data_IF_732939558444
#
_entry.id   IF_732939558444
#
_cell.length_a   1.000
_cell.length_b   1.000
_cell.length_c   1.000
_cell.angle_alpha   90.00
_cell.angle_beta   90.00
_cell.angle_gamma   90.00
#
_symmetry.space_group_name_H-M   'P 1'
#
loop_
_entity.id
_entity.type
_entity.pdbx_description
1 polymer ?
#
# COMPACT_ATOMS: atom_id res chain seq x y z
N UNK A 1 -7.02 5.68 -30.01
CA UNK A 1 -6.16 5.32 -29.00
C UNK A 1 -4.84 5.37 -30.39
N UNK A 2 -3.84 6.03 -29.86
CA UNK A 2 -2.12 5.48 -30.46
C UNK A 2 -1.85 4.67 -29.80
N UNK A 3 -1.46 3.14 -30.28
CA UNK A 3 -1.05 1.73 -30.38
C UNK A 3 -0.21 1.82 -29.37
N UNK A 4 0.82 2.73 -29.87
CA UNK A 4 2.23 3.00 -28.65
C UNK A 4 1.88 3.10 -27.31
N UNK A 5 1.69 4.26 -27.09
CA UNK A 5 1.24 4.58 -25.85
C UNK A 5 0.55 4.06 -24.88
N UNK A 6 -0.97 3.09 -25.46
CA UNK A 6 -1.38 2.09 -24.83
C UNK A 6 -0.39 1.36 -24.32
N UNK A 7 0.49 0.67 -25.64
CA UNK A 7 1.59 -0.71 -25.32
C UNK A 7 2.28 -0.16 -23.88
N UNK A 8 2.62 1.02 -23.70
CA UNK A 8 3.51 1.71 -23.20
C UNK A 8 2.95 0.96 -21.63
N UNK A 9 1.67 2.04 -21.38
CA UNK A 9 0.93 2.10 -20.42
C UNK A 9 0.54 0.42 -19.98
N UNK A 10 0.11 -0.50 -20.79
CA UNK A 10 -0.38 -1.31 -19.99
C UNK A 10 0.76 -2.48 -19.66
N UNK A 11 2.43 -1.94 -20.48
CA UNK A 11 3.55 -2.37 -19.85
C UNK A 11 3.75 -2.16 -18.19
N UNK A 12 3.69 -0.87 -18.38
CA UNK A 12 3.71 -0.17 -17.05
C UNK A 12 2.67 -0.69 -15.59
N UNK A 13 1.36 -1.06 -16.09
CA UNK A 13 0.43 -1.52 -15.24
C UNK A 13 0.85 -3.45 -15.17
N UNK A 14 1.04 -3.73 -16.03
CA UNK A 14 1.88 -5.60 -15.92
C UNK A 14 3.22 -5.03 -14.72
N UNK A 15 3.83 -3.69 -15.22
CA UNK A 15 5.11 -4.06 -13.94
C UNK A 15 4.46 -3.58 -12.07
N UNK A 16 3.67 -2.98 -12.51
CA UNK A 16 2.84 -2.48 -11.11
C UNK A 16 2.50 -4.13 -10.98
N UNK A 17 1.98 -4.46 -11.74
CA UNK A 17 1.11 -6.01 -10.82
C UNK A 17 2.23 -7.19 -10.56
N UNK A 18 3.15 -7.21 -10.96
CA UNK A 18 4.79 -7.83 -10.75
C UNK A 18 4.90 -7.07 -9.44
N UNK A 19 4.93 -6.05 -9.45
CA UNK A 19 5.73 -5.38 -7.89
C UNK A 19 4.88 -5.65 -6.54
N UNK A 20 3.22 -5.61 -6.91
CA UNK A 20 2.24 -6.21 -6.02
C UNK A 20 2.61 -7.37 -5.28
N UNK A 21 3.19 -8.21 -6.61
CA UNK A 21 3.22 -9.87 -6.20
C UNK A 21 3.90 -9.96 -5.69
N UNK A 22 5.32 -9.47 -5.71
CA UNK A 22 6.70 -9.29 -5.29
C UNK A 22 6.32 -8.59 -3.82
N UNK A 23 5.82 -7.64 -3.33
CA UNK A 23 5.24 -7.30 -2.10
C UNK A 23 4.37 -8.31 -1.51
N UNK A 24 3.69 -9.21 -1.98
CA UNK A 24 2.70 -10.35 -1.23
C UNK A 24 3.64 -11.30 -0.71
N UNK A 25 4.66 -11.76 -1.57
CA UNK A 25 5.92 -12.26 -1.06
C UNK A 25 6.85 -12.14 -0.08
N UNK A 26 6.96 -10.66 -0.23
CA UNK A 26 8.12 -10.26 1.27
C UNK A 26 6.84 -9.68 1.97
N UNK A 27 5.69 -9.81 2.43
CA UNK A 27 4.68 -9.85 3.35
C UNK A 27 4.38 -11.03 3.82
N UNK A 28 4.27 -12.31 2.75
CA UNK A 28 4.31 -13.56 3.47
C UNK A 28 5.82 -13.95 4.34
N UNK A 29 6.86 -13.99 3.85
CA UNK A 29 7.76 -13.94 4.93
C UNK A 29 8.07 -13.03 5.89
N UNK A 30 7.36 -12.12 5.76
CA UNK A 30 8.01 -11.11 7.39
C UNK A 30 6.50 -11.15 8.17
N UNK A 31 5.13 -12.12 7.24
CA UNK A 31 4.00 -12.59 8.57
C UNK A 31 5.43 -13.60 9.02
N UNK A 32 5.64 -14.72 9.09
CA UNK A 32 6.08 -15.98 9.34
C UNK A 32 7.15 -15.54 10.23
N UNK A 33 7.69 -14.59 10.29
CA UNK A 33 8.55 -14.13 11.09
C UNK A 33 8.02 -13.00 12.07
N UNK A 34 7.33 -12.52 11.92
CA UNK A 34 6.22 -11.65 12.98
C UNK A 34 5.58 -12.56 13.63
N UNK A 35 4.84 -13.87 13.11
CA UNK A 35 4.16 -14.96 13.73
C UNK A 35 5.28 -15.61 14.92
N UNK A 36 6.54 -15.94 14.87
CA UNK A 36 7.92 -17.02 15.15
C UNK A 36 8.00 -15.85 16.49
N UNK A 37 8.03 -14.13 15.99
CA UNK A 37 8.51 -13.82 17.86
C UNK A 37 7.46 -13.36 18.52
N UNK A 38 5.65 -13.69 17.88
CA UNK A 38 5.10 -13.32 19.15
C UNK A 38 3.78 -12.31 18.19
N UNK A 39 4.09 -11.90 16.71
CA UNK A 39 2.93 -11.39 16.57
C UNK A 39 1.75 -11.90 16.41
N UNK A 40 0.87 -10.67 16.47
CA UNK A 40 -0.69 -11.04 16.68
C UNK A 40 -1.42 -9.83 15.21
N UNK A 41 -2.17 -10.65 14.67
CA UNK A 41 -2.80 -10.07 13.40
C UNK A 41 -4.04 -9.63 13.54
N UNK A 42 -3.88 -8.33 13.23
CA UNK A 42 -5.42 -7.61 13.65
C UNK A 42 -6.30 -7.13 12.22
N UNK A 43 -7.64 -7.15 12.47
CA UNK A 43 -8.26 -6.42 11.55
C UNK A 43 -8.26 -7.57 10.23
N UNK A 44 -7.93 -9.05 10.23
CA UNK A 44 -8.45 -9.59 9.16
C UNK A 44 -9.51 -9.29 8.18
N UNK A 45 -10.65 -8.94 8.51
CA UNK A 45 -11.80 -8.65 7.54
C UNK A 45 -11.68 -7.67 6.57
N UNK A 46 -10.64 -6.86 6.91
CA UNK A 46 -10.75 -5.46 6.19
C UNK A 46 -9.39 -5.55 4.90
N UNK A 47 -8.68 -6.96 4.94
CA UNK A 47 -7.46 -7.27 4.33
C UNK A 47 -8.23 -7.97 2.68
N UNK A 48 -9.28 -8.73 2.68
CA UNK A 48 -9.92 -9.20 0.94
C UNK A 48 -10.27 -7.46 0.42
N UNK A 49 -10.76 -6.90 1.37
CA UNK A 49 -11.25 -5.52 0.24
C UNK A 49 -10.25 -5.14 -0.07
N UNK A 50 -9.08 -4.80 1.13
CA UNK A 50 -7.92 -4.02 0.25
C UNK A 50 -7.41 -5.29 -1.11
N UNK A 51 -6.97 -6.51 -1.06
CA UNK A 51 -6.69 -7.10 -2.24
C UNK A 51 -7.97 -6.79 -3.51
N UNK A 52 -8.80 -6.73 -3.23
CA UNK A 52 -10.27 -6.49 -3.83
C UNK A 52 -10.31 -5.28 -5.20
N UNK A 53 -9.99 -3.96 -3.78
CA UNK A 53 -9.37 -2.88 -4.41
C UNK A 53 -8.59 -2.66 -5.03
N UNK A 54 -7.54 -3.16 -4.64
CA UNK A 54 -6.12 -2.55 -5.66
C UNK A 54 -6.23 -3.50 -6.80
N UNK A 55 -6.74 -5.29 -6.97
CA UNK A 55 -6.90 -5.56 -8.17
C UNK A 55 -8.13 -4.79 -9.37
N UNK A 56 -8.89 -4.71 -8.50
CA UNK A 56 -10.03 -3.43 -9.45
C UNK A 56 -9.36 -2.10 -10.14
N UNK A 57 -8.03 -1.66 -9.21
CA UNK A 57 -7.54 -0.60 -9.65
C UNK A 57 -6.76 -0.75 -10.83
N UNK A 58 -5.81 -2.00 -10.79
CA UNK A 58 -5.06 -2.85 -11.60
C UNK A 58 -6.24 -2.63 -13.35
N UNK A 59 -7.41 -3.55 -13.13
CA UNK A 59 -8.16 -3.98 -13.78
C UNK A 59 -8.72 -2.92 -14.53
N UNK A 60 -8.70 -1.65 -13.28
CA UNK A 60 -9.51 -0.30 -14.45
C UNK A 60 -8.27 0.41 -15.04
N UNK A 61 -7.46 0.41 -14.91
CA UNK A 61 -6.21 1.19 -15.32
C UNK A 61 -6.12 0.31 -16.91
N UNK A 62 -6.01 -1.14 -17.17
CA UNK A 62 -6.05 -1.57 -18.15
C UNK A 62 -7.32 -1.38 -19.06
N UNK A 63 -8.55 -1.37 -18.29
CA UNK A 63 -9.76 -1.99 -19.16
C UNK A 63 -10.21 -0.32 -19.72
N UNK A 64 -10.30 0.29 -18.44
CA UNK A 64 -11.08 1.99 -19.25
C UNK A 64 -10.28 2.72 -19.98
N UNK A 65 -8.85 2.72 -20.45
CA UNK A 65 -8.14 3.35 -21.27
C UNK A 65 -8.90 2.93 -22.49
N UNK A 66 -8.97 1.82 -22.77
CA UNK A 66 -9.59 1.27 -24.10
C UNK A 66 -11.28 1.01 -24.16
N UNK A 67 -11.94 0.86 -22.98
CA UNK A 67 -13.10 0.81 -23.28
C UNK A 67 -13.91 2.47 -23.63
N UNK A 68 -13.23 3.27 -22.87
CA UNK A 68 -13.50 4.43 -23.00
C UNK A 68 -13.06 4.92 -23.69
N UNK A 69 -11.89 5.29 -24.55
CA UNK A 69 -11.05 5.53 -25.69
C UNK A 69 -10.67 6.76 -25.01
N UNK A 70 -9.69 6.51 -24.08
CA UNK A 70 -9.33 8.13 -23.28
C UNK A 70 -7.97 8.41 -23.93
N UNK A 71 -7.96 9.38 -23.60
CA UNK A 71 -6.68 10.14 -24.39
C UNK A 71 -5.09 9.83 -23.83
N UNK A 72 -4.09 9.90 -23.68
CA UNK A 72 -2.69 9.83 -23.49
C UNK A 72 -3.14 11.93 -23.91
N UNK A 73 -2.66 12.41 -22.37
CA UNK A 73 -2.50 13.87 -22.21
C UNK A 73 -0.94 13.94 -22.12
N UNK A 74 0.02 14.43 -22.77
CA UNK A 74 1.40 14.46 -22.45
C UNK A 74 1.38 14.85 -21.38
N UNK A 75 1.26 16.15 -20.75
CA UNK A 75 1.55 16.97 -19.58
C UNK A 75 0.91 16.04 -18.49
N UNK A 76 -0.26 15.73 -18.33
CA UNK A 76 -0.84 14.83 -17.50
C UNK A 76 -0.18 13.54 -16.92
N UNK A 77 0.25 13.24 -18.49
CA UNK A 77 0.76 11.56 -18.01
C UNK A 77 1.99 11.36 -17.61
N UNK A 78 2.66 12.44 -18.37
CA UNK A 78 3.97 12.33 -17.74
C UNK A 78 4.49 12.79 -15.79
N UNK A 79 3.53 13.61 -15.59
CA UNK A 79 3.15 14.40 -14.13
C UNK A 79 3.18 12.97 -13.40
N UNK A 80 1.87 12.46 -13.71
CA UNK A 80 1.32 11.33 -13.19
C UNK A 80 2.19 9.68 -13.15
N UNK A 81 2.76 9.55 -14.40
CA UNK A 81 3.96 8.31 -14.13
C UNK A 81 5.29 9.07 -13.17
N UNK A 82 5.61 10.37 -13.19
CA UNK A 82 6.56 10.74 -12.25
C UNK A 82 6.09 10.47 -10.58
N UNK A 83 4.60 11.08 -10.29
CA UNK A 83 3.84 10.68 -9.09
C UNK A 83 4.23 9.25 -8.67
N UNK A 84 4.11 8.41 -9.94
CA UNK A 84 3.65 6.66 -9.73
C UNK A 84 4.95 6.53 -9.05
N UNK A 85 5.75 6.76 -9.80
CA UNK A 85 7.61 6.43 -9.82
C UNK A 85 7.72 6.74 -8.24
N UNK A 86 7.66 8.06 -8.20
CA UNK A 86 8.05 8.54 -6.70
C UNK A 86 6.75 7.50 -5.70
N UNK A 87 5.78 6.79 -5.78
CA UNK A 87 5.39 6.61 -4.82
C UNK A 87 5.77 5.06 -4.64
N UNK A 88 6.18 4.16 -6.03
CA UNK A 88 6.72 3.19 -5.33
C UNK A 88 8.15 3.33 -5.35
N UNK A 89 9.22 4.00 -5.13
CA UNK A 89 10.14 4.79 -4.36
C UNK A 89 10.40 4.66 -2.89
N UNK A 90 9.37 5.18 -2.96
CA UNK A 90 8.80 5.59 -1.05
C UNK A 90 8.24 4.69 -0.53
N UNK A 91 7.39 3.91 -1.29
CA UNK A 91 6.96 2.72 -0.68
C UNK A 91 8.20 1.13 -0.27
N UNK A 92 9.03 0.92 -1.03
CA UNK A 92 10.23 0.45 -0.67
C UNK A 92 11.24 1.11 0.14
N UNK A 93 11.33 2.10 -0.11
CA UNK A 93 11.81 2.60 1.33
C UNK A 93 10.95 2.47 2.42
N UNK A 94 10.16 2.58 2.88
CA UNK A 94 8.98 2.31 3.78
C UNK A 94 9.49 0.30 4.68
N UNK A 95 9.56 -0.53 2.96
CA UNK A 95 9.98 -2.14 3.40
C UNK A 95 11.16 -2.08 3.84
N UNK A 96 11.91 -1.33 3.04
CA UNK A 96 13.33 -1.46 3.81
C UNK A 96 13.44 -1.41 4.67
N UNK A 97 13.51 -0.06 5.58
CA UNK A 97 13.04 0.83 6.79
C UNK A 97 12.54 -0.34 8.03
N UNK A 98 11.27 -0.79 7.15
CA UNK A 98 10.68 -1.82 8.34
C UNK A 98 11.48 -2.90 8.45
N UNK A 99 12.07 -3.28 7.47
CA UNK A 99 12.38 -4.96 7.28
C UNK A 99 11.21 -6.07 7.79
N UNK A 100 11.62 -6.47 8.32
CA UNK A 100 11.00 -7.80 8.57
C UNK A 100 9.34 -7.54 9.56
N UNK A 101 9.49 -6.07 9.53
CA UNK A 101 8.41 -5.79 10.83
C UNK A 101 7.13 -5.24 9.67
N UNK A 102 7.54 -4.92 8.35
CA UNK A 102 6.55 -4.88 7.15
C UNK A 102 5.77 -5.92 6.76
N UNK A 103 4.70 -5.34 6.76
CA UNK A 103 3.49 -6.08 6.23
C UNK A 103 2.37 -5.34 5.59
N UNK A 104 1.69 -6.14 4.58
CA UNK A 104 0.50 -5.97 4.28
C UNK A 104 -0.77 -6.10 5.19
N UNK A 105 -0.54 -6.86 6.34
CA UNK A 105 -1.36 -7.50 7.16
C UNK A 105 -0.62 -6.59 8.17
N UNK A 106 -1.87 -5.76 9.45
CA UNK A 106 -1.75 -5.64 10.47
C UNK A 106 -1.45 -6.70 11.16
N UNK A 107 -0.08 -6.82 11.85
CA UNK A 107 0.63 -7.71 12.28
C UNK A 107 1.32 -7.05 13.52
N UNK A 108 1.10 -6.70 14.50
CA UNK A 108 1.87 -6.19 15.91
C UNK A 108 2.79 -7.58 16.80
N UNK A 109 3.62 -7.00 16.83
CA UNK A 109 5.08 -8.01 17.69
C UNK A 109 4.47 -7.24 19.04
N UNK A 110 4.66 -7.75 20.00
CA UNK A 110 4.55 -6.93 21.26
C UNK A 110 5.66 -6.91 21.77
N UNK A 111 6.17 -5.76 22.65
CA UNK A 111 7.37 -5.66 23.16
C UNK A 111 8.18 -4.85 22.28
N UNK A 112 7.97 -4.65 20.83
CA UNK A 112 9.29 -3.94 19.81
C UNK A 112 8.97 -2.57 19.90
N UNK A 113 10.07 -1.71 19.76
CA UNK A 113 10.05 0.01 19.46
C UNK A 113 9.64 0.24 18.26
N UNK A 114 8.65 1.79 18.25
CA UNK A 114 8.63 1.74 17.36
C UNK A 114 9.69 2.43 15.83
N UNK A 115 9.37 1.76 14.71
CA UNK A 115 10.16 2.20 13.84
C UNK A 115 10.31 4.21 13.37
N UNK A 116 11.46 4.45 14.22
CA UNK A 116 11.37 6.27 13.88
C UNK A 116 12.57 6.55 13.12
N UNK A 117 13.00 5.81 11.98
CA UNK A 117 14.09 5.91 11.09
C UNK A 117 13.54 5.91 9.22
N UNK A 118 14.01 6.55 8.46
CA UNK A 118 13.37 6.44 7.09
C UNK A 118 12.62 7.87 6.68
N UNK A 119 11.37 7.27 5.85
CA UNK A 119 10.29 7.83 6.27
C UNK A 119 9.75 7.99 7.39
N UNK A 120 9.72 7.27 8.39
CA UNK A 120 9.15 7.49 9.59
C UNK A 120 9.41 8.48 10.41
N UNK A 121 10.39 9.26 10.09
CA UNK A 121 10.85 10.23 10.98
C UNK A 121 10.08 11.79 10.36
N UNK A 122 9.25 12.04 8.95
CA UNK A 122 8.20 12.46 8.80
C UNK A 122 7.09 12.65 8.66
N UNK A 123 6.36 11.46 8.23
CA UNK A 123 5.33 10.93 8.61
C UNK A 123 4.96 9.77 9.41
N UNK A 124 3.62 9.76 9.89
CA UNK A 124 3.56 8.18 10.68
C UNK A 124 3.44 7.19 10.12
N UNK A 125 2.85 7.46 8.80
CA UNK A 125 2.27 6.08 7.22
C UNK A 125 2.55 6.50 6.66
N UNK A 126 3.73 6.87 6.17
CA UNK A 126 4.61 7.09 4.40
C UNK A 126 4.05 6.52 3.88
N UNK A 127 3.99 4.74 3.96
CA UNK A 127 3.47 3.85 3.23
C UNK A 127 2.07 3.85 2.54
N UNK A 128 0.65 4.72 3.24
CA UNK A 128 -0.29 4.82 3.26
C UNK A 128 -0.03 6.30 2.66
N UNK A 129 0.33 7.13 2.78
CA UNK A 129 0.85 8.29 1.27
C UNK A 129 1.13 8.17 0.18
N UNK A 130 2.58 6.92 0.11
CA UNK A 130 2.02 6.20 -1.41
C UNK A 130 1.05 5.05 -1.91
N UNK A 131 0.62 5.03 -1.20
CA UNK A 131 -0.73 4.21 -1.62
C UNK A 131 -1.65 4.90 -1.97
N UNK A 132 -1.94 6.34 -1.36
CA UNK A 132 -3.19 7.28 -1.85
C UNK A 132 -2.66 7.78 -3.45
N UNK A 133 -1.06 8.01 -3.52
CA UNK A 133 -0.41 9.16 -4.19
C UNK A 133 -0.95 7.40 -5.50
N UNK A 134 -0.36 6.39 -5.52
CA UNK A 134 -0.36 5.59 -6.43
C UNK A 134 -1.74 5.62 -6.95
N UNK A 135 -2.79 5.25 -6.12
CA UNK A 135 -4.00 4.94 -6.33
C UNK A 135 -4.67 6.34 -7.64
N UNK A 136 -4.61 7.49 -7.58
CA UNK A 136 -5.01 8.53 -8.48
C UNK A 136 -3.74 8.62 -9.00
N UNK A 137 -2.59 8.21 -9.13
CA UNK A 137 -1.88 8.55 -10.09
C UNK A 137 -1.54 7.75 -11.27
N UNK A 138 -1.35 6.61 -11.20
CA UNK A 138 -1.22 5.15 -11.57
C UNK A 138 -2.81 5.35 -13.18
N UNK A 139 -3.83 5.19 -12.74
CA UNK A 139 -4.79 5.62 -13.42
C UNK A 139 -5.02 6.72 -14.51
N UNK A 140 -4.27 7.60 -13.68
CA UNK A 140 -4.34 9.20 -14.58
C UNK A 140 -3.04 9.43 -15.78
N UNK A 141 -2.22 8.27 -15.51
CA UNK A 141 -0.76 8.31 -16.72
C UNK A 141 -2.21 7.97 -17.73
N UNK A 142 -2.88 7.34 -18.64
CA UNK A 142 -3.79 7.48 -19.50
C UNK A 142 -5.12 7.98 -19.37
N UNK A 143 -5.15 9.28 -18.35
CA UNK A 143 -6.88 9.58 -18.01
C UNK A 143 -7.66 8.96 -17.67
N UNK A 144 -7.18 7.55 -17.02
CA UNK A 144 -8.89 6.80 -16.58
C UNK A 144 -8.85 7.51 -15.27
N UNK A 145 -9.68 8.44 -15.52
CA UNK A 145 -10.38 9.21 -14.38
C UNK A 145 -11.65 8.84 -13.42
N UNK A 146 -12.51 7.70 -14.14
CA UNK A 146 -13.25 6.84 -13.63
C UNK A 146 -12.42 6.05 -12.55
N UNK A 147 -11.39 5.16 -13.04
CA UNK A 147 -10.93 4.68 -12.10
C UNK A 147 -10.23 5.18 -11.04
N UNK A 148 -9.14 6.03 -11.08
CA UNK A 148 -8.99 7.25 -10.16
C UNK A 148 -9.21 7.58 -9.15
N UNK A 149 -10.74 8.31 -9.44
CA UNK A 149 -11.66 8.86 -8.51
C UNK A 149 -12.59 7.65 -7.82
N UNK A 150 -12.79 6.76 -8.17
CA UNK A 150 -13.24 5.44 -7.25
C UNK A 150 -12.58 4.36 -6.54
N UNK A 151 -11.25 4.35 -7.05
CA UNK A 151 -10.48 4.18 -6.41
C UNK A 151 -10.36 4.93 -5.13
N UNK A 152 -9.79 6.39 -4.99
CA UNK A 152 -9.34 7.08 -3.94
C UNK A 152 -10.44 7.15 -3.17
N UNK A 153 -11.79 7.56 -3.77
CA UNK A 153 -12.64 7.31 -2.67
C UNK A 153 -12.62 6.14 -2.01
N UNK A 154 -13.03 4.84 -2.15
CA UNK A 154 -12.87 3.55 -1.48
C UNK A 154 -11.39 3.20 -0.45
N UNK A 155 -10.65 3.70 -1.33
CA UNK A 155 -9.45 3.45 -0.24
C UNK A 155 -8.99 4.60 -0.01
N UNK A 156 -9.95 5.59 0.81
CA UNK A 156 -9.75 6.79 1.88
C UNK A 156 -10.57 6.07 3.02
N UNK A 157 -11.43 5.61 2.37
CA UNK A 157 -12.38 4.95 3.82
C UNK A 157 -12.07 3.74 4.03
N UNK A 158 -11.22 2.49 2.99
CA UNK A 158 -10.79 1.69 3.75
C UNK A 158 -9.38 1.78 4.83
N UNK A 159 -8.37 2.85 4.44
CA UNK A 159 -7.52 3.53 5.35
C UNK A 159 -7.68 3.87 6.29
N UNK A 160 -8.81 4.66 6.33
CA UNK A 160 -9.46 5.24 7.61
C UNK A 160 -9.85 4.06 8.75
N UNK A 161 -10.24 3.02 8.57
CA UNK A 161 -10.38 1.38 9.16
C UNK A 161 -9.03 1.53 9.62
N UNK A 162 -8.10 0.86 8.70
CA UNK A 162 -6.91 0.18 8.71
C UNK A 162 -6.06 1.33 9.65
N UNK A 163 -5.89 2.45 9.10
CA UNK A 163 -4.87 3.23 10.43
C UNK A 163 -5.52 3.32 11.47
N UNK A 164 -6.76 3.57 11.83
CA UNK A 164 -7.42 3.15 13.09
C UNK A 164 -7.12 1.47 13.94
N UNK A 165 -7.13 0.77 12.95
CA UNK A 165 -7.08 -0.71 13.86
C UNK A 165 -5.39 -1.14 14.12
N UNK A 166 -4.56 -0.59 13.36
CA UNK A 166 -3.45 -0.41 13.48
C UNK A 166 -2.66 0.83 14.55
N UNK A 167 -3.07 1.46 15.08
CA UNK A 167 -2.81 2.40 15.71
C UNK A 167 -3.39 1.85 17.48
N UNK A 168 -4.86 0.92 17.24
CA UNK A 168 -5.59 0.79 18.15
C UNK A 168 -4.30 -0.67 18.63
N UNK A 169 -3.52 -1.32 17.51
CA UNK A 169 -3.25 -2.80 18.14
C UNK A 169 -1.74 -2.08 18.48
N UNK A 170 -0.78 -0.73 17.86
CA UNK A 170 0.30 -0.38 18.70
C UNK A 170 0.42 0.00 19.90
N UNK A 171 -0.86 0.46 20.14
CA UNK A 171 -0.69 1.54 21.37
C UNK A 171 -1.36 -0.23 22.75
N UNK A 172 -2.19 -0.75 22.38
CA UNK A 172 -2.08 -2.36 22.96
C UNK A 172 -0.76 -2.85 23.05
N UNK A 173 -0.05 -3.42 22.04
CA UNK A 173 1.50 -4.20 22.36
C UNK A 173 2.04 -3.03 22.96
N UNK A 174 2.47 -1.58 22.95
CA UNK A 174 3.20 -0.57 23.68
C UNK A 174 2.53 -0.95 24.86
N UNK A 175 1.29 -0.84 25.64
CA UNK A 175 0.87 -1.32 27.27
C UNK A 175 1.70 -2.57 27.56
N UNK A 176 1.46 -3.29 26.95
CA UNK A 176 2.53 -5.37 27.06
C UNK A 176 3.66 -5.06 27.41
N UNK A 177 4.70 -3.99 26.70
CA UNK A 177 6.09 -3.89 26.75
C UNK A 177 6.30 -3.53 27.91
N UNK A 178 5.68 -2.53 28.39
CA UNK A 178 5.54 -1.66 29.90
C UNK A 178 5.23 -2.29 31.16
N UNK A 179 4.52 -3.64 31.01
CA UNK A 179 4.45 -4.63 32.72
C UNK A 179 5.43 -5.33 32.83
N UNK A 180 6.23 -5.56 34.09
CA UNK A 180 7.21 -5.89 34.33
C UNK A 180 6.68 -7.40 34.34
N UNK A 181 7.36 -8.13 33.78
CA UNK A 181 7.21 -9.87 33.81
C UNK A 181 7.03 -10.64 35.09
N UNK A 182 6.97 -9.87 36.30
CA UNK A 182 6.74 -10.50 37.88
C UNK A 182 4.98 -10.02 38.39
N UNK A 183 4.03 -10.11 37.50
CA UNK A 183 2.95 -9.64 38.22
C UNK A 183 1.75 -10.90 37.83
N UNK A 184 2.45 -11.74 38.45
CA UNK A 184 1.53 -12.82 38.56
C UNK A 184 2.04 -13.57 40.29
N UNK A 185 1.47 -13.38 41.34
CA UNK A 185 1.64 -14.14 42.55
C UNK A 185 0.45 -15.13 42.45
#
# INVERSE_FOLDING_TARGET
MNTHTSTAFLALVLLVAVERLAELAVARRNTAWSRAHGGVEHGRGHYPVMVVLHTALLAGCALEPWAADRPFVPALGWTMLALTAAAQALRWWCIVTLGPRWNTRVVVVPGLPLVAAGPYRWLRHPNYAAVVVEGFALPLVHSAWVTALAFTALNLALLGVRIRCEEAALTIGARTAGRPANAVR
#
